data_IF_191785532506
#
_entry.id   IF_191785532506
#
_cell.length_a   1.000
_cell.length_b   1.000
_cell.length_c   1.000
_cell.angle_alpha   90.00
_cell.angle_beta   90.00
_cell.angle_gamma   90.00
#
_symmetry.space_group_name_H-M   'P 1'
#
loop_
_entity.id
_entity.type
_entity.pdbx_description
1 polymer ?
#
# COMPACT_ATOMS: atom_id res chain seq x y z
N UNK A 1 -1.10 5.26 -44.47
CA UNK A 1 -1.13 4.58 -43.37
C UNK A 1 -0.78 5.26 -42.14
N UNK A 2 -1.45 5.69 -41.19
CA UNK A 2 -1.19 6.93 -40.27
C UNK A 2 -0.23 6.20 -38.84
N UNK A 3 0.46 7.22 -38.24
CA UNK A 3 1.70 6.31 -37.43
C UNK A 3 0.97 6.06 -35.91
N UNK A 4 0.34 4.75 -36.06
CA UNK A 4 -0.22 4.17 -34.62
C UNK A 4 1.17 3.95 -33.43
N UNK A 5 2.44 4.02 -33.90
CA UNK A 5 3.34 4.07 -33.04
C UNK A 5 3.47 5.38 -32.49
N UNK A 6 3.30 6.22 -32.88
CA UNK A 6 3.52 7.66 -32.15
C UNK A 6 2.78 8.46 -30.93
N UNK A 7 1.77 7.56 -30.81
CA UNK A 7 0.75 7.94 -29.35
C UNK A 7 1.51 7.20 -28.44
N UNK A 8 1.71 5.78 -28.56
CA UNK A 8 2.07 4.70 -27.68
C UNK A 8 3.54 5.34 -26.73
N UNK A 9 4.75 5.57 -27.98
CA UNK A 9 6.01 6.17 -27.41
C UNK A 9 5.64 7.68 -27.06
N UNK A 10 4.75 8.19 -26.92
CA UNK A 10 4.46 10.25 -26.18
C UNK A 10 4.19 9.17 -24.99
N UNK A 11 2.64 8.34 -24.82
CA UNK A 11 1.99 7.93 -23.50
C UNK A 11 3.06 7.38 -22.75
N UNK A 12 4.24 6.22 -23.23
CA UNK A 12 5.04 5.95 -22.28
C UNK A 12 6.22 7.09 -21.53
N UNK A 13 6.44 7.98 -22.19
CA UNK A 13 7.55 8.95 -21.97
C UNK A 13 7.27 9.52 -20.83
N UNK A 14 5.77 10.19 -21.01
CA UNK A 14 4.82 10.76 -20.27
C UNK A 14 4.95 9.72 -18.70
N UNK A 15 4.78 9.25 -18.81
CA UNK A 15 4.57 8.09 -17.36
C UNK A 15 5.98 8.12 -16.91
N UNK A 16 7.01 7.78 -17.55
CA UNK A 16 8.12 8.05 -17.33
C UNK A 16 8.35 8.79 -16.67
N UNK A 17 8.18 9.99 -17.06
CA UNK A 17 8.20 11.17 -16.40
C UNK A 17 7.66 11.93 -14.88
N UNK A 18 6.35 11.05 -15.51
CA UNK A 18 5.57 11.17 -13.76
C UNK A 18 6.26 10.13 -12.64
N UNK A 19 6.83 8.78 -13.13
CA UNK A 19 7.61 8.43 -12.77
C UNK A 19 8.61 9.14 -11.75
N UNK A 20 9.40 9.50 -12.33
CA UNK A 20 10.78 10.33 -12.00
C UNK A 20 10.49 11.17 -10.93
N UNK A 21 9.13 11.86 -11.62
CA UNK A 21 8.75 12.98 -10.87
C UNK A 21 8.28 12.34 -9.17
N UNK A 22 7.91 11.59 -9.53
CA UNK A 22 7.63 10.84 -8.15
C UNK A 22 8.56 10.63 -7.34
N UNK A 23 9.66 9.61 -7.53
CA UNK A 23 11.01 9.40 -6.92
C UNK A 23 11.97 10.59 -6.68
N UNK A 24 12.08 11.79 -7.55
CA UNK A 24 12.85 12.75 -7.11
C UNK A 24 11.62 13.58 -5.63
N UNK A 25 10.49 13.82 -5.80
CA UNK A 25 9.50 14.51 -4.92
C UNK A 25 9.64 13.56 -3.60
N UNK A 26 9.96 12.20 -3.98
CA UNK A 26 10.12 11.45 -2.61
C UNK A 26 11.34 11.60 -2.15
N UNK A 27 12.01 11.38 -2.50
CA UNK A 27 13.68 11.87 -1.79
C UNK A 27 13.68 13.42 -1.32
N UNK A 28 13.01 14.03 -2.19
CA UNK A 28 12.74 15.52 -1.14
C UNK A 28 12.27 16.26 -0.23
N UNK A 29 11.14 15.30 0.05
CA UNK A 29 10.20 14.54 1.46
C UNK A 29 10.92 14.33 2.01
N UNK A 30 11.43 12.97 2.49
CA UNK A 30 11.96 12.26 3.25
C UNK A 30 13.44 13.21 3.53
N UNK A 31 14.65 13.82 2.33
CA UNK A 31 15.92 14.03 2.67
C UNK A 31 15.52 15.24 3.00
N UNK A 32 14.76 16.20 2.84
CA UNK A 32 14.98 17.42 3.12
C UNK A 32 13.68 18.24 4.03
N UNK A 33 12.64 17.83 3.50
CA UNK A 33 11.07 18.46 4.23
C UNK A 33 10.88 17.64 5.61
N UNK A 34 11.13 16.53 5.58
CA UNK A 34 10.91 15.91 6.85
C UNK A 34 11.76 16.17 7.95
N UNK A 35 13.19 16.23 7.78
CA UNK A 35 14.48 16.55 9.09
C UNK A 35 13.98 18.53 9.23
N UNK A 36 13.89 19.15 8.31
CA UNK A 36 13.46 20.49 8.41
C UNK A 36 12.32 20.78 9.65
N UNK A 37 10.53 20.16 8.88
CA UNK A 37 9.93 19.99 9.96
C UNK A 37 9.69 19.54 11.22
N UNK A 38 10.88 18.48 11.49
CA UNK A 38 10.80 17.54 12.26
C UNK A 38 11.54 18.13 13.53
N UNK A 39 12.85 19.17 12.48
CA UNK A 39 13.41 20.14 13.93
C UNK A 39 12.90 21.05 14.90
N UNK A 40 11.55 21.41 14.52
CA UNK A 40 10.90 22.26 14.88
C UNK A 40 9.42 21.79 15.28
N UNK A 41 9.36 20.88 15.41
CA UNK A 41 8.49 20.62 15.97
C UNK A 41 8.06 19.11 16.81
N UNK A 42 7.52 18.34 18.04
CA UNK A 42 7.84 17.51 18.23
C UNK A 42 6.39 16.33 18.42
N UNK A 43 5.24 16.96 17.59
CA UNK A 43 3.70 16.21 17.40
C UNK A 43 4.01 15.64 15.59
N UNK A 44 3.40 14.76 15.24
CA UNK A 44 3.32 14.11 14.02
C UNK A 44 2.67 15.22 13.24
N UNK A 45 1.00 15.59 13.92
CA UNK A 45 0.45 16.06 13.20
C UNK A 45 1.07 17.86 12.84
N UNK A 46 2.29 18.06 13.65
CA UNK A 46 2.63 19.86 13.10
C UNK A 46 3.54 19.19 12.46
N UNK A 47 3.30 18.22 11.40
CA UNK A 47 4.42 17.48 9.97
C UNK A 47 3.59 17.91 8.68
N UNK A 48 2.51 18.87 8.50
CA UNK A 48 1.98 19.01 6.87
C UNK A 48 2.37 18.82 5.49
N UNK A 49 3.29 19.70 5.52
CA UNK A 49 4.28 19.68 4.45
C UNK A 49 4.86 18.07 3.93
N UNK A 50 5.47 17.55 4.96
CA UNK A 50 5.94 16.20 5.04
C UNK A 50 5.12 15.20 3.95
N UNK A 51 3.79 15.17 4.77
CA UNK A 51 2.24 14.04 4.47
C UNK A 51 1.98 14.80 3.37
N UNK A 52 1.89 16.07 2.96
CA UNK A 52 1.25 16.50 1.56
C UNK A 52 2.38 15.84 0.64
N UNK A 53 3.16 16.33 0.65
CA UNK A 53 4.32 16.02 -0.25
C UNK A 53 4.98 14.50 -0.81
N UNK A 54 4.42 13.33 0.83
CA UNK A 54 4.64 12.02 0.63
C UNK A 54 3.98 11.88 -0.18
N UNK A 55 2.24 12.28 -0.11
CA UNK A 55 1.32 11.95 -0.60
C UNK A 55 1.21 11.98 -2.20
N UNK A 56 1.63 13.16 -2.86
CA UNK A 56 2.13 13.71 -4.10
C UNK A 56 2.94 12.98 -4.41
N UNK A 57 4.27 12.61 -3.77
CA UNK A 57 5.38 11.07 -4.42
C UNK A 57 4.08 10.02 -4.98
N UNK A 58 3.68 9.50 -3.78
CA UNK A 58 3.34 8.60 -4.25
C UNK A 58 1.91 8.59 -5.42
N UNK A 59 1.37 9.46 -5.17
CA UNK A 59 0.11 9.58 -6.35
C UNK A 59 1.27 9.79 -7.87
N UNK A 60 2.06 10.27 -7.87
CA UNK A 60 2.73 10.71 -9.04
C UNK A 60 3.44 9.27 -9.36
N UNK A 61 4.21 8.45 -8.21
CA UNK A 61 4.43 7.42 -8.63
C UNK A 61 3.85 6.11 -8.91
N UNK A 62 2.37 6.07 -8.18
CA UNK A 62 1.40 5.34 -8.83
C UNK A 62 0.98 5.42 -10.68
N UNK A 63 0.57 7.39 -10.63
CA UNK A 63 0.39 7.43 -12.14
C UNK A 63 1.23 6.78 -12.99
N UNK A 64 2.69 6.71 -12.47
CA UNK A 64 3.69 6.39 -13.38
C UNK A 64 3.93 5.03 -13.66
N UNK A 65 3.59 4.01 -12.34
CA UNK A 65 3.79 2.64 -12.29
C UNK A 65 2.20 2.47 -13.13
N UNK A 66 0.91 2.87 -13.07
CA UNK A 66 -0.04 2.09 -13.68
C UNK A 66 -0.50 2.83 -15.40
N UNK A 67 -0.22 3.84 -15.29
CA UNK A 67 -0.52 4.63 -16.39
C UNK A 67 -2.42 4.67 -16.45
N UNK A 68 -2.78 4.22 -17.27
CA UNK A 68 -4.60 4.28 -17.90
C UNK A 68 -5.48 3.40 -16.62
N UNK A 69 -4.36 2.13 -15.82
CA UNK A 69 -5.11 1.46 -14.95
C UNK A 69 -4.97 2.56 -13.24
N UNK A 70 -4.83 3.80 -13.43
CA UNK A 70 -4.54 4.68 -12.18
C UNK A 70 -5.59 4.34 -10.94
N UNK A 71 -6.64 4.78 -12.08
CA UNK A 71 -8.13 4.55 -11.17
C UNK A 71 -8.67 3.25 -10.83
N UNK A 72 -8.12 2.25 -11.57
CA UNK A 72 -8.53 1.22 -10.93
C UNK A 72 -7.46 0.55 -9.95
N UNK A 73 -6.10 0.97 -9.67
CA UNK A 73 -5.60 0.79 -8.71
C UNK A 73 -5.74 1.88 -7.26
N UNK A 74 -6.31 2.63 -7.39
CA UNK A 74 -6.61 3.89 -6.68
C UNK A 74 -8.07 3.38 -5.68
N UNK A 75 -9.26 2.47 -6.91
CA UNK A 75 -10.56 1.72 -6.47
C UNK A 75 -9.92 0.53 -5.21
N UNK A 76 -8.56 -0.22 -5.98
CA UNK A 76 -8.42 -1.20 -5.09
C UNK A 76 -7.81 -0.54 -3.95
N UNK A 77 -7.10 0.13 -3.80
CA UNK A 77 -6.50 0.37 -2.13
C UNK A 77 -7.70 0.80 -1.88
N UNK A 78 -8.54 1.85 -2.28
CA UNK A 78 -9.80 2.58 -1.10
C UNK A 78 -10.57 1.07 -0.85
N UNK A 79 -11.31 0.15 -1.79
CA UNK A 79 -11.26 -1.00 -1.43
C UNK A 79 -10.76 -1.60 -0.10
N UNK A 80 -9.29 -1.95 -0.40
CA UNK A 80 -8.56 -2.67 0.22
C UNK A 80 -8.71 -2.10 1.77
N UNK A 81 -8.55 -0.87 1.70
CA UNK A 81 -8.73 0.06 3.07
C UNK A 81 -10.36 -0.63 4.06
N UNK A 82 -11.33 -0.20 2.92
CA UNK A 82 -12.55 -0.13 4.00
C UNK A 82 -12.69 -2.15 4.49
N UNK A 83 -11.85 -2.79 3.81
CA UNK A 83 -12.26 -4.37 4.08
C UNK A 83 -11.26 -4.55 5.27
N UNK A 84 -9.63 -3.87 5.18
CA UNK A 84 -8.87 -3.97 6.38
C UNK A 84 -9.88 -3.53 7.60
N UNK A 85 -10.24 -2.21 7.36
CA UNK A 85 -10.91 -1.60 8.94
C UNK A 85 -12.16 -2.89 9.04
N UNK A 86 -13.24 -3.26 8.14
CA UNK A 86 -14.09 -4.53 8.37
C UNK A 86 -13.24 -5.45 9.36
N UNK A 87 -12.22 -6.03 8.30
CA UNK A 87 -11.66 -7.18 9.28
C UNK A 87 -11.60 -6.74 10.81
N UNK A 88 -10.82 -6.19 11.12
CA UNK A 88 -9.74 -5.65 12.59
C UNK A 88 -11.13 -5.21 13.59
N UNK A 89 -12.33 -4.36 12.86
CA UNK A 89 -13.57 -3.95 13.68
C UNK A 89 -14.30 -5.27 14.15
N UNK A 90 -14.30 -6.43 13.48
CA UNK A 90 -14.47 -7.44 13.89
C UNK A 90 -14.01 -8.57 14.27
N UNK A 91 -12.37 -8.27 14.33
CA UNK A 91 -11.86 -9.28 14.95
C UNK A 91 -11.16 -8.99 16.08
N UNK A 92 -10.88 -7.93 16.87
CA UNK A 92 -10.77 -7.32 18.53
C UNK A 92 -12.27 -7.13 18.89
N UNK A 93 -12.21 -7.67 19.82
CA UNK A 93 -13.57 -7.73 21.04
C UNK A 93 -13.93 -6.00 21.15
N UNK A 94 -15.16 -5.93 21.11
CA UNK A 94 -16.06 -4.71 21.45
C UNK A 94 -15.41 -3.81 22.65
N UNK A 95 -14.07 -3.73 22.61
CA UNK A 95 -13.78 -2.70 24.15
C UNK A 95 -13.92 -1.21 23.33
N UNK A 96 -14.35 -0.70 24.25
CA UNK A 96 -13.89 1.03 24.04
C UNK A 96 -12.65 1.37 23.50
N UNK A 97 -12.17 1.42 21.93
CA UNK A 97 -11.39 1.43 21.43
C UNK A 97 -11.55 0.64 19.91
N UNK A 98 -12.14 -0.07 20.32
CA UNK A 98 -12.18 -1.21 18.77
C UNK A 98 -12.04 -0.30 17.00
N UNK A 99 -12.79 0.83 17.50
CA UNK A 99 -12.99 1.64 15.87
C UNK A 99 -11.54 2.36 15.72
N UNK A 100 -11.08 2.60 16.85
CA UNK A 100 -9.58 2.95 16.66
C UNK A 100 -8.42 2.31 16.24
N UNK A 101 -8.80 0.83 17.12
CA UNK A 101 -7.66 0.25 16.41
C UNK A 101 -7.60 0.07 15.27
N UNK A 102 -8.89 -0.54 14.52
CA UNK A 102 -9.42 -0.79 13.20
C UNK A 102 -9.34 0.49 12.22
N UNK A 103 -9.17 1.56 12.39
CA UNK A 103 -8.99 2.82 11.63
C UNK A 103 -7.09 2.81 11.45
N UNK A 104 -6.36 2.08 13.01
CA UNK A 104 -4.78 2.82 13.07
C UNK A 104 -4.01 1.47 12.51
N UNK A 105 -4.47 0.05 12.41
CA UNK A 105 -3.86 -1.16 12.34
C UNK A 105 -4.82 -1.63 11.02
N UNK A 106 -6.38 -1.17 10.69
CA UNK A 106 -7.12 -1.95 9.72
C UNK A 106 -6.71 -1.14 8.06
N UNK A 107 -6.82 0.17 8.41
CA UNK A 107 -6.45 0.84 7.35
C UNK A 107 -5.43 0.38 6.14
N UNK A 108 -4.20 0.73 7.43
CA UNK A 108 -2.82 0.61 6.76
C UNK A 108 -2.79 -0.90 6.42
N UNK A 109 -2.78 -1.76 6.64
CA UNK A 109 -3.08 -3.22 6.42
C UNK A 109 -3.90 -3.49 5.19
N UNK A 110 -4.80 -2.90 5.14
CA UNK A 110 -5.54 -2.99 3.70
C UNK A 110 -4.77 -1.99 2.89
N UNK A 111 -4.03 -1.07 3.01
CA UNK A 111 -3.33 -0.31 1.75
C UNK A 111 -2.34 -0.89 1.43
N UNK A 112 -1.55 -1.60 2.45
CA UNK A 112 -0.50 -2.60 2.37
C UNK A 112 -0.70 -3.70 1.21
N UNK A 113 -1.73 -4.92 1.62
CA UNK A 113 -2.17 -5.53 1.13
C UNK A 113 -2.51 -5.42 -0.36
N UNK A 114 -3.14 -4.31 -0.75
CA UNK A 114 -3.28 -4.34 -1.86
C UNK A 114 -1.87 -3.36 -3.11
N UNK A 115 -1.39 -2.69 -2.32
CA UNK A 115 0.19 -2.50 -3.00
C UNK A 115 0.73 -3.71 -3.21
N UNK A 116 0.91 -4.84 -2.53
CA UNK A 116 1.84 -6.10 -2.58
C UNK A 116 1.05 -6.72 -3.07
N UNK A 117 -0.24 -6.61 -3.61
CA UNK A 117 -1.10 -7.80 -4.22
C UNK A 117 -0.72 -6.82 -5.43
N UNK A 118 -0.89 -6.20 -5.98
CA UNK A 118 -0.63 -4.46 -7.28
C UNK A 118 0.29 -5.47 -8.07
N UNK A 119 1.55 -5.29 -7.24
CA UNK A 119 3.03 -6.06 -7.55
C UNK A 119 3.29 -7.32 -7.98
N UNK A 120 2.36 -8.22 -6.85
CA UNK A 120 2.17 -9.07 -7.18
C UNK A 120 1.26 -9.97 -8.92
N UNK A 121 0.32 -9.11 -8.75
CA UNK A 121 -0.42 -9.33 -10.05
C UNK A 121 0.12 -9.08 -11.32
N UNK A 122 0.99 -7.95 -11.31
CA UNK A 122 1.74 -7.70 -12.45
C UNK A 122 2.89 -8.91 -13.11
N UNK A 123 3.62 -9.63 -11.77
CA UNK A 123 4.54 -9.94 -12.27
C UNK A 123 3.93 -11.53 -12.31
N UNK A 124 3.55 -11.88 -11.34
CA UNK A 124 2.86 -13.53 -11.20
C UNK A 124 1.37 -14.17 -12.14
N UNK A 125 0.27 -13.11 -12.61
CA UNK A 125 -0.81 -13.85 -12.46
C UNK A 125 -1.44 -12.95 -13.75
N UNK A 126 -0.55 -11.77 -14.68
CA UNK A 126 -0.82 -11.80 -15.36
C UNK A 126 -0.92 -12.25 -16.85
N UNK A 127 -0.19 -13.90 -17.02
CA UNK A 127 -0.31 -14.79 -17.92
C UNK A 127 -1.04 -15.51 -17.34
N UNK A 128 -2.09 -16.01 -16.87
CA UNK A 128 -2.89 -16.70 -16.39
C UNK A 128 -4.18 -17.34 -17.29
N UNK A 129 -4.63 -17.64 -18.25
CA UNK A 129 -5.63 -17.42 -18.79
C UNK A 129 -7.25 -18.07 -17.97
N UNK A 130 -6.76 -19.56 -17.68
CA UNK A 130 -8.02 -19.73 -16.92
C UNK A 130 -8.00 -19.16 -15.43
N UNK A 131 -9.46 -19.58 -15.48
CA UNK A 131 -9.57 -18.89 -13.51
C UNK A 131 -8.88 -18.16 -12.96
N UNK A 132 -8.22 -16.82 -13.68
CA UNK A 132 -7.53 -15.47 -13.09
C UNK A 132 -8.47 -15.24 -12.14
N UNK A 133 -9.19 -14.51 -12.13
CA UNK A 133 -10.41 -13.84 -11.43
C UNK A 133 -10.38 -14.46 -9.85
N UNK A 134 -10.65 -15.99 -9.96
CA UNK A 134 -10.28 -16.87 -8.92
C UNK A 134 -8.99 -17.03 -7.96
N UNK A 135 -8.18 -16.31 -8.87
CA UNK A 135 -6.58 -17.03 -8.48
C UNK A 135 -6.37 -15.85 -8.02
N UNK A 136 -6.77 -14.55 -8.42
CA UNK A 136 -6.50 -12.94 -8.13
C UNK A 136 -7.11 -12.82 -6.43
N UNK A 137 -8.39 -13.48 -6.21
CA UNK A 137 -9.00 -13.53 -5.37
C UNK A 137 -8.14 -13.96 -4.38
N UNK A 138 -7.87 -15.41 -4.28
CA UNK A 138 -7.24 -16.42 -3.31
C UNK A 138 -5.58 -15.35 -2.92
N UNK A 139 -4.95 -15.41 -4.27
CA UNK A 139 -4.06 -14.36 -3.34
C UNK A 139 -4.31 -13.35 -3.09
N UNK A 140 -5.02 -12.54 -3.09
CA UNK A 140 -5.20 -11.10 -2.29
C UNK A 140 -5.88 -11.61 -0.60
N UNK A 141 -6.20 -12.56 -0.78
CA UNK A 141 -6.61 -12.92 0.18
C UNK A 141 -5.97 -13.40 1.32
N UNK A 142 -5.02 -14.30 0.78
CA UNK A 142 -3.93 -14.84 1.40
C UNK A 142 -2.86 -13.66 1.59
N UNK A 143 -2.65 -12.23 0.99
CA UNK A 143 -1.53 -11.63 1.02
C UNK A 143 -2.33 -10.68 2.56
N UNK A 144 -3.64 -10.46 2.13
CA UNK A 144 -4.04 -9.81 3.12
C UNK A 144 -3.97 -10.22 4.34
N UNK A 145 -4.52 -11.52 4.15
CA UNK A 145 -4.47 -12.10 5.95
C UNK A 145 -2.72 -12.32 6.52
N UNK A 146 -1.89 -12.76 5.97
CA UNK A 146 -0.28 -12.30 5.75
C UNK A 146 -0.29 -10.69 6.78
N UNK A 147 -0.81 -9.79 6.03
CA UNK A 147 -0.39 -8.49 6.30
C UNK A 147 -1.33 -8.48 7.21
N UNK A 148 -2.44 -8.60 7.59
CA UNK A 148 -3.03 -8.60 8.75
C UNK A 148 -2.58 -8.96 9.68
N UNK A 149 -1.92 -10.45 9.79
CA UNK A 149 -1.48 -10.87 11.05
C UNK A 149 -0.48 -10.08 11.56
N UNK A 150 0.42 -9.41 10.58
CA UNK A 150 1.58 -9.08 10.68
C UNK A 150 1.97 -7.22 11.55
N UNK A 151 0.46 -6.86 11.32
CA UNK A 151 0.11 -5.53 11.46
C UNK A 151 -0.82 -5.50 13.38
N UNK A 152 -1.71 -6.93 13.12
CA UNK A 152 -2.41 -7.41 14.24
C UNK A 152 -1.03 -7.61 15.33
N UNK A 153 -0.20 -8.03 15.62
CA UNK A 153 0.58 -9.04 16.41
C UNK A 153 2.02 -7.84 16.38
N UNK A 154 2.35 -6.86 15.62
CA UNK A 154 3.33 -6.34 15.75
C UNK A 154 4.51 -6.38 15.63
N UNK A 155 5.04 -7.10 14.44
CA UNK A 155 6.38 -7.72 14.44
C UNK A 155 7.00 -8.60 15.32
N UNK A 156 6.75 -8.64 16.23
CA UNK A 156 6.73 -9.47 17.82
C UNK A 156 6.74 -10.93 17.43
N UNK A 157 5.49 -11.30 16.15
CA UNK A 157 4.65 -12.76 16.16
C UNK A 157 5.52 -13.55 15.84
N UNK A 158 6.83 -13.29 15.52
CA UNK A 158 7.83 -14.70 15.51
C UNK A 158 8.47 -15.35 16.71
N UNK A 159 8.54 -14.23 17.42
CA UNK A 159 8.81 -13.84 18.91
C UNK A 159 8.41 -14.86 19.95
N UNK A 160 6.72 -14.85 19.93
CA UNK A 160 6.01 -15.21 20.18
C UNK A 160 5.51 -16.53 20.30
N UNK A 161 5.77 -17.01 18.54
CA UNK A 161 5.60 -18.48 18.38
C UNK A 161 7.07 -19.10 19.04
N UNK A 162 8.14 -18.61 18.64
CA UNK A 162 9.02 -19.79 19.21
C UNK A 162 9.10 -19.81 20.74
N UNK A 163 8.65 -18.63 21.65
CA UNK A 163 8.73 -18.53 23.03
C UNK A 163 7.49 -19.47 23.11
N UNK A 164 6.32 -19.81 22.72
CA UNK A 164 5.19 -20.52 22.26
C UNK A 164 5.97 -22.30 22.48
N UNK A 165 6.50 -22.66 21.69
CA UNK A 165 6.95 -23.63 21.04
C UNK A 165 7.74 -24.15 22.20
N UNK A 166 9.33 -23.19 22.97
CA UNK A 166 9.83 -23.09 24.15
C UNK A 166 9.58 -23.66 25.36
N UNK A 167 8.10 -23.58 25.90
CA UNK A 167 7.37 -23.79 26.82
C UNK A 167 6.87 -25.35 27.22
N UNK A 168 6.93 -26.31 25.90
CA UNK A 168 6.06 -26.99 25.57
C UNK A 168 6.90 -28.54 25.56
N UNK A 169 8.34 -27.69 25.48
CA UNK A 169 9.82 -29.05 25.70
C UNK A 169 9.87 -28.76 26.92
#
# INVERSE_FOLDING_TARGET
MENISQPAKAFTNIRKAFLIAGIITLAISVAVIFPIESSKTYFLEELPYTFLTLAIALLLGMFGLLGNNFFKGLLLLFVSSIVGFILFYFAFPVIRGSAFISIWLGIPSGIIAALVFMVANYYFLRAAKSYRLLKQIIVYSIILLIVAILFGYGGDWIYDITEYFKRDD
#
